data_IF_938784465036
#
_entry.id   IF_938784465036
#
_cell.length_a   1.000
_cell.length_b   1.000
_cell.length_c   1.000
_cell.angle_alpha   90.00
_cell.angle_beta   90.00
_cell.angle_gamma   90.00
#
_symmetry.space_group_name_H-M   'P 1'
#
loop_
_entity.id
_entity.type
_entity.pdbx_description
1 polymer ?
#
# COMPACT_ATOMS: atom_id res chain seq x y z
N UNK A 1 -6.54 -11.76 -17.09
CA UNK A 1 -7.13 -11.31 -15.74
C UNK A 1 -6.70 -12.67 -14.70
N UNK A 2 -5.74 -13.54 -15.31
CA UNK A 2 -5.19 -14.70 -14.36
C UNK A 2 -4.04 -14.68 -13.69
N UNK A 3 -3.01 -13.62 -13.86
CA UNK A 3 -1.82 -13.54 -12.53
C UNK A 3 -2.26 -13.07 -11.33
N UNK A 4 -3.33 -13.25 -10.71
CA UNK A 4 -3.76 -13.92 -9.25
C UNK A 4 -3.32 -14.98 -8.83
N UNK A 5 -3.70 -16.23 -9.66
CA UNK A 5 -3.52 -17.53 -9.91
C UNK A 5 -1.80 -17.82 -8.95
N UNK A 6 -0.68 -16.95 -9.41
CA UNK A 6 0.21 -17.19 -8.89
C UNK A 6 1.35 -16.47 -7.89
N UNK A 7 0.72 -15.37 -7.13
CA UNK A 7 0.59 -14.50 -7.00
C UNK A 7 1.28 -14.42 -5.72
N UNK A 8 0.74 -15.25 -4.62
CA UNK A 8 1.38 -16.50 -3.40
C UNK A 8 2.84 -16.65 -3.47
N UNK A 9 3.26 -17.00 -4.40
CA UNK A 9 4.87 -17.88 -4.65
C UNK A 9 5.57 -16.65 -5.39
N UNK A 10 4.73 -15.68 -6.29
CA UNK A 10 5.87 -14.35 -6.48
C UNK A 10 6.33 -13.78 -5.37
N UNK A 11 4.87 -13.17 -4.66
CA UNK A 11 5.27 -12.23 -3.58
C UNK A 11 5.94 -12.85 -2.23
N UNK A 12 6.03 -14.25 -1.99
CA UNK A 12 6.98 -15.12 -1.43
C UNK A 12 8.76 -14.91 -1.17
N UNK A 13 8.97 -14.68 -2.66
CA UNK A 13 9.97 -14.33 -3.28
C UNK A 13 10.59 -13.46 -2.91
N UNK A 14 9.52 -12.09 -2.60
CA UNK A 14 10.15 -10.62 -2.36
C UNK A 14 9.38 -10.44 -0.74
N UNK A 15 9.46 -11.22 0.02
CA UNK A 15 9.06 -11.25 1.11
C UNK A 15 10.31 -10.28 1.84
N UNK A 16 11.61 -10.74 1.74
CA UNK A 16 12.47 -9.95 2.49
C UNK A 16 12.50 -8.58 2.34
N UNK A 17 11.82 -8.15 1.09
CA UNK A 17 11.98 -6.47 0.27
C UNK A 17 10.64 -6.43 1.19
N UNK A 18 9.29 -6.38 1.69
CA UNK A 18 8.57 -6.22 2.75
C UNK A 18 8.81 -6.23 4.05
N UNK A 19 9.44 -7.14 4.60
CA UNK A 19 10.07 -6.89 5.90
C UNK A 19 11.02 -5.76 6.28
N UNK A 20 12.37 -5.42 5.02
CA UNK A 20 12.98 -4.44 5.02
C UNK A 20 12.18 -2.85 5.02
N UNK A 21 11.28 -3.15 4.38
CA UNK A 21 10.28 -1.66 4.17
C UNK A 21 9.36 -2.07 5.71
N UNK A 22 9.08 -3.13 6.42
CA UNK A 22 8.32 -2.55 7.78
C UNK A 22 9.84 -2.02 8.57
N UNK A 23 10.54 -2.66 8.66
CA UNK A 23 11.87 -2.51 9.45
C UNK A 23 12.33 -1.16 9.24
N UNK A 24 12.00 -0.21 8.26
CA UNK A 24 12.41 0.96 7.82
C UNK A 24 11.31 2.12 8.37
N UNK A 25 9.77 1.52 8.30
CA UNK A 25 8.72 2.34 8.54
C UNK A 25 9.03 2.28 10.12
N UNK A 26 8.90 1.41 10.41
CA UNK A 26 9.46 1.39 12.64
C UNK A 26 10.93 2.25 12.96
N UNK A 27 11.68 2.25 12.11
CA UNK A 27 12.96 3.05 12.65
C UNK A 27 12.56 4.10 12.38
N UNK A 28 11.48 4.99 11.35
CA UNK A 28 11.39 6.79 11.07
C UNK A 28 10.29 6.85 12.31
N UNK A 29 9.89 5.96 12.95
CA UNK A 29 8.95 6.44 14.06
C UNK A 29 7.82 7.40 13.58
N UNK A 30 7.02 7.06 12.16
CA UNK A 30 5.86 7.13 11.76
C UNK A 30 4.56 6.91 12.70
N UNK A 31 3.58 7.80 12.84
CA UNK A 31 2.40 8.03 13.67
C UNK A 31 1.18 7.60 13.14
N UNK A 32 1.80 7.57 11.63
CA UNK A 32 0.53 7.41 10.74
C UNK A 32 1.31 6.79 9.52
N UNK A 33 0.36 5.98 8.84
CA UNK A 33 0.40 5.62 7.42
C UNK A 33 -0.70 5.55 6.86
N UNK A 34 -0.77 6.24 5.07
CA UNK A 34 -2.37 7.07 5.11
C UNK A 34 -1.95 6.10 3.88
N UNK A 35 -3.13 5.53 3.02
CA UNK A 35 -3.13 5.02 2.03
C UNK A 35 -4.26 5.69 1.05
N UNK A 36 -3.83 6.54 -0.19
CA UNK A 36 -3.83 7.10 -1.30
C UNK A 36 -4.40 6.62 -2.07
N UNK A 37 -5.77 5.94 -2.81
CA UNK A 37 -5.77 5.26 -3.36
C UNK A 37 -7.44 5.02 -3.69
N UNK A 38 -8.26 4.44 -4.30
CA UNK A 38 -9.24 3.82 -4.44
C UNK A 38 -9.90 2.57 -4.71
N UNK A 39 -11.05 1.72 -4.76
CA UNK A 39 -11.43 0.99 -5.07
C UNK A 39 -10.10 -0.80 -4.77
N UNK A 40 -9.85 -1.10 -5.50
CA UNK A 40 -8.95 -2.37 -4.60
C UNK A 40 -7.62 -1.97 -4.19
N UNK A 41 -7.07 -0.55 -4.40
CA UNK A 41 -6.43 -0.02 -4.33
C UNK A 41 -6.58 0.84 -2.37
N UNK A 42 -7.46 0.67 -1.75
CA UNK A 42 -8.06 0.95 -0.91
C UNK A 42 -8.70 -0.18 0.42
N UNK A 43 -9.98 -0.91 -0.43
CA UNK A 43 -10.65 -1.80 0.03
C UNK A 43 -9.50 -2.75 0.95
N UNK A 44 -8.77 -3.17 0.34
CA UNK A 44 -7.89 -4.34 0.36
C UNK A 44 -7.10 -4.06 2.12
N UNK A 45 -6.35 -3.03 1.97
CA UNK A 45 -5.63 -1.84 3.27
C UNK A 45 -7.06 -2.24 4.37
N UNK A 46 -8.06 -1.44 4.12
CA UNK A 46 -8.93 -1.16 4.97
C UNK A 46 -9.49 -2.54 5.85
N UNK A 47 -9.34 -3.42 5.09
CA UNK A 47 -9.85 -4.97 5.81
C UNK A 47 -8.43 -5.45 6.54
N UNK A 48 -7.50 -5.39 6.12
CA UNK A 48 -6.36 -5.07 6.86
C UNK A 48 -6.42 -4.66 8.18
N UNK A 49 -6.31 -3.26 7.98
CA UNK A 49 -6.58 -2.64 9.42
C UNK A 49 -7.34 -2.56 9.92
N UNK A 50 -8.48 -3.26 9.55
CA UNK A 50 -9.57 -3.53 10.50
C UNK A 50 -9.89 -4.66 11.68
N UNK A 51 -8.81 -5.65 10.41
CA UNK A 51 -8.92 -7.15 11.15
C UNK A 51 -7.70 -6.88 11.98
N UNK A 52 -6.40 -6.51 11.99
CA UNK A 52 -5.20 -6.82 12.74
C UNK A 52 -5.06 -5.51 13.93
N UNK A 53 -5.68 -4.05 13.53
CA UNK A 53 -5.83 -3.32 14.32
C UNK A 53 -4.06 -2.28 14.40
N UNK A 54 -3.79 -1.39 15.07
CA UNK A 54 -2.50 -0.91 15.16
C UNK A 54 -1.78 -2.43 15.53
N UNK A 55 -0.24 -1.95 15.35
CA UNK A 55 0.51 -3.08 16.43
C UNK A 55 1.17 -1.86 16.74
N UNK A 56 2.10 -2.26 18.47
CA UNK A 56 3.07 -1.19 18.82
C UNK A 56 4.22 -1.42 18.11
N UNK A 57 4.89 0.31 18.05
CA UNK A 57 5.67 0.60 17.38
C UNK A 57 5.61 0.53 16.19
N UNK A 58 4.36 1.08 15.17
CA UNK A 58 4.47 0.85 13.83
C UNK A 58 3.34 1.95 13.75
N UNK A 59 3.00 3.13 12.67
CA UNK A 59 1.57 4.06 12.61
C UNK A 59 0.45 3.27 12.21
N UNK A 60 -0.51 3.86 12.54
CA UNK A 60 -1.75 3.53 12.41
C UNK A 60 -2.04 3.88 10.69
N UNK A 61 -3.06 2.88 10.58
CA UNK A 61 -3.05 2.76 8.66
C UNK A 61 -4.48 3.27 8.68
N UNK A 62 -4.36 4.55 7.85
CA UNK A 62 -5.56 4.94 7.52
C UNK A 62 -5.58 4.71 5.88
N UNK A 63 -6.94 5.22 5.75
CA UNK A 63 -7.63 5.22 4.51
C UNK A 63 -8.02 6.41 3.99
N UNK A 64 -7.21 7.06 2.46
CA UNK A 64 -8.33 8.36 1.75
C UNK A 64 -8.73 7.72 0.57
N UNK A 65 -10.10 7.39 0.63
CA UNK A 65 -10.36 7.08 -1.09
C UNK A 65 -12.02 7.40 -1.37
N UNK A 66 -12.17 8.97 -0.83
CA UNK A 66 -13.03 9.96 -1.07
C UNK A 66 -12.82 11.11 -1.40
N UNK A 67 -13.08 11.93 -2.30
CA UNK A 67 -12.59 13.52 -2.59
C UNK A 67 -13.22 14.19 -1.86
N UNK A 68 -14.16 14.00 -1.28
CA UNK A 68 -15.16 15.14 -0.51
C UNK A 68 -14.72 15.86 0.39
N UNK A 69 -14.51 16.92 0.47
CA UNK A 69 -13.35 18.06 1.28
C UNK A 69 -13.88 17.82 2.19
N UNK A 70 -14.40 17.47 2.96
CA UNK A 70 -14.17 17.33 4.26
C UNK A 70 -13.70 15.99 4.84
N UNK A 71 -13.83 14.78 4.30
CA UNK A 71 -12.84 13.92 4.76
C UNK A 71 -11.35 14.05 4.00
N UNK A 72 -11.37 15.12 3.41
CA UNK A 72 -9.86 15.49 3.08
C UNK A 72 -9.53 15.93 4.69
N UNK A 73 -10.25 16.56 4.70
CA UNK A 73 -9.55 18.05 5.98
C UNK A 73 -9.92 17.35 7.01
N UNK A 74 -10.73 16.27 7.56
CA UNK A 74 -10.15 15.48 8.78
C UNK A 74 -9.76 14.49 9.10
N UNK A 75 -9.10 14.22 7.47
CA UNK A 75 -7.77 13.48 7.70
C UNK A 75 -6.71 14.20 7.75
N UNK A 76 -6.60 15.22 7.30
CA UNK A 76 -5.67 16.25 7.49
C UNK A 76 -5.52 16.85 8.80
N UNK A 77 -6.45 16.96 9.44
CA UNK A 77 -6.73 17.39 10.88
C UNK A 77 -6.45 16.32 11.94
N UNK A 78 -6.56 15.07 11.23
CA UNK A 78 -6.07 13.99 12.40
C UNK A 78 -4.72 13.15 12.28
N UNK A 79 -3.84 13.89 11.59
CA UNK A 79 -2.21 13.09 11.71
C UNK A 79 -1.39 14.54 11.27
N UNK A 80 -0.11 13.93 11.84
CA UNK A 80 0.98 14.47 11.53
C UNK A 80 1.68 14.70 10.41
N UNK A 81 1.98 16.12 9.51
CA UNK A 81 2.58 15.81 8.57
C UNK A 81 4.08 15.23 8.31
N UNK A 82 4.74 15.66 9.49
CA UNK A 82 6.17 15.70 9.67
C UNK A 82 6.58 14.21 9.88
N UNK A 83 5.29 13.45 10.73
CA UNK A 83 5.25 11.94 11.05
C UNK A 83 4.34 11.14 10.66
N UNK A 84 3.59 11.45 9.14
CA UNK A 84 3.15 10.35 8.51
C UNK A 84 3.90 9.97 7.33
N UNK A 85 3.47 8.69 6.93
CA UNK A 85 3.96 7.60 5.81
C UNK A 85 2.40 7.84 4.30
N UNK A 86 2.76 8.40 3.78
CA UNK A 86 1.75 8.42 2.48
C UNK A 86 2.11 7.33 1.21
N UNK A 87 0.96 6.19 0.88
CA UNK A 87 1.13 5.79 0.35
C UNK A 87 0.30 5.45 -0.75
N UNK A 88 0.89 5.69 -1.92
CA UNK A 88 -0.01 6.21 -2.93
C UNK A 88 -0.26 5.33 -4.08
N UNK A 89 -1.34 4.56 -4.04
CA UNK A 89 -1.66 3.60 -4.59
C UNK A 89 -2.68 3.59 -5.72
N UNK A 90 -1.65 3.54 -7.11
CA UNK A 90 -2.88 3.75 -7.82
C UNK A 90 -2.41 2.65 -9.30
N UNK A 91 -2.70 1.71 -9.39
CA UNK A 91 -2.44 0.63 -10.54
C UNK A 91 -2.07 1.08 -11.95
N UNK A 92 -3.09 1.90 -12.68
CA UNK A 92 -2.67 2.58 -14.05
C UNK A 92 -1.91 4.08 -14.09
N UNK A 93 -1.73 4.70 -12.75
CA UNK A 93 -1.02 5.92 -12.68
C UNK A 93 -2.30 6.77 -12.93
N UNK A 94 -3.11 6.79 -13.86
CA UNK A 94 -3.70 7.84 -14.27
C UNK A 94 -5.29 8.01 -14.21
N UNK A 95 -5.46 6.91 -12.21
CA UNK A 95 -6.93 7.37 -11.91
C UNK A 95 -7.14 8.77 -10.84
N UNK A 96 -8.37 9.66 -11.36
CA UNK A 96 -7.97 10.89 -11.26
C UNK A 96 -7.40 11.32 -9.49
N UNK A 97 -8.40 10.47 -8.78
CA UNK A 97 -8.43 10.74 -7.04
C UNK A 97 -7.07 10.44 -6.21
N UNK A 98 -6.31 9.23 -6.91
CA UNK A 98 -5.33 9.29 -5.85
C UNK A 98 -4.22 10.22 -6.73
N UNK A 99 -4.03 10.76 -7.82
CA UNK A 99 -3.41 11.73 -8.20
C UNK A 99 -3.94 13.55 -7.64
N UNK A 100 -4.79 12.83 -7.08
CA UNK A 100 -5.28 14.90 -6.68
C UNK A 100 -4.74 14.42 -5.16
N UNK A 101 -4.97 13.57 -4.39
CA UNK A 101 -4.90 13.12 -3.06
C UNK A 101 -2.98 13.10 -3.24
N UNK A 102 -2.46 12.66 -3.85
CA UNK A 102 -1.01 12.93 -3.92
C UNK A 102 -0.34 14.01 -4.05
N UNK A 103 -0.53 15.13 -5.13
CA UNK A 103 -0.83 16.23 -5.19
C UNK A 103 -0.89 17.86 -4.00
N UNK A 104 -2.11 17.27 -3.63
CA UNK A 104 -2.27 17.96 -2.73
C UNK A 104 -1.88 17.64 -1.23
N UNK A 105 -1.29 16.73 -0.57
CA UNK A 105 -0.70 15.85 0.61
C UNK A 105 0.84 16.21 -0.06
N UNK A 106 1.28 16.60 -1.14
CA UNK A 106 2.83 16.38 -1.58
C UNK A 106 3.17 17.84 -0.80
N UNK A 107 2.39 19.17 -1.77
CA UNK A 107 2.46 20.13 -1.26
C UNK A 107 2.20 20.12 -0.07
N UNK A 108 1.52 20.00 0.63
CA UNK A 108 1.25 20.27 2.05
C UNK A 108 2.50 19.77 2.72
N UNK A 109 3.00 18.50 2.40
CA UNK A 109 4.19 17.67 3.17
C UNK A 109 5.53 18.53 2.50
N UNK A 110 5.80 18.81 1.64
CA UNK A 110 6.93 20.08 1.17
C UNK A 110 6.51 21.58 1.68
N UNK A 111 5.43 22.22 2.53
CA UNK A 111 5.59 22.91 3.22
C UNK A 111 6.22 23.02 4.66
N UNK A 112 5.83 21.90 4.95
CA UNK A 112 6.47 20.98 6.19
C UNK A 112 8.06 21.04 6.45
N UNK A 113 8.45 19.75 5.69
CA UNK A 113 9.34 18.86 5.49
C UNK A 113 10.58 19.46 4.24
N UNK A 114 9.79 20.52 3.70
CA UNK A 114 11.02 21.17 2.30
C UNK A 114 11.77 19.96 1.61
N UNK A 115 12.40 19.82 1.00
CA UNK A 115 13.23 18.90 0.04
C UNK A 115 12.75 17.74 0.32
N UNK A 116 12.82 17.53 1.67
CA UNK A 116 12.67 16.05 2.30
C UNK A 116 11.39 15.21 2.39
N UNK A 117 10.46 16.19 1.67
CA UNK A 117 8.89 15.39 1.41
C UNK A 117 8.99 14.22 0.99
N UNK A 118 9.49 13.98 -0.13
CA UNK A 118 9.64 12.72 -0.50
C UNK A 118 9.52 11.27 0.42
N UNK A 119 10.78 11.80 1.27
CA UNK A 119 11.67 10.22 1.82
C UNK A 119 9.83 10.11 2.68
N UNK A 120 8.94 10.98 2.77
CA UNK A 120 7.46 10.71 3.70
C UNK A 120 6.47 9.74 2.35
N UNK A 121 6.52 9.78 1.28
CA UNK A 121 6.27 8.61 0.35
C UNK A 121 6.46 8.00 -0.42
N UNK A 122 5.54 6.59 -0.41
CA UNK A 122 5.60 5.10 -1.26
C UNK A 122 4.57 5.41 -2.66
N UNK A 123 4.69 4.79 -3.14
CA UNK A 123 3.88 4.54 -4.48
C UNK A 123 3.75 2.93 -4.64
N UNK A 124 2.59 2.72 -4.88
CA UNK A 124 1.95 1.08 -5.40
C UNK A 124 1.50 1.37 -7.14
N UNK A 125 2.37 0.94 -7.77
CA UNK A 125 1.65 1.19 -9.03
C UNK A 125 2.46 0.21 -9.85
N UNK A 126 1.74 0.30 -11.46
CA UNK A 126 2.43 -0.86 -12.46
C UNK A 126 3.48 -0.35 -12.94
N UNK A 127 4.23 -0.93 -13.73
CA UNK A 127 5.71 -0.63 -14.34
C UNK A 127 5.12 0.60 -15.58
N UNK A 128 5.70 1.34 -15.82
CA UNK A 128 5.56 2.33 -16.62
C UNK A 128 4.79 3.05 -16.56
N UNK A 129 3.57 3.36 -15.75
CA UNK A 129 2.88 3.89 -15.52
C UNK A 129 2.96 5.59 -15.17
N UNK A 130 2.13 6.64 -15.48
CA UNK A 130 2.24 8.07 -14.95
C UNK A 130 2.92 8.26 -13.33
N UNK A 131 2.14 7.50 -13.19
CA UNK A 131 2.59 7.20 -11.18
C UNK A 131 3.97 6.92 -11.09
N UNK A 132 4.37 5.93 -11.49
CA UNK A 132 5.45 5.96 -11.14
C UNK A 132 6.92 7.03 -11.83
N UNK A 133 6.49 7.80 -13.06
CA UNK A 133 7.39 8.89 -13.42
C UNK A 133 6.92 10.26 -12.50
N UNK A 134 5.62 9.89 -11.93
CA UNK A 134 5.41 10.92 -10.60
C UNK A 134 6.53 11.08 -9.87
N UNK A 135 6.21 9.48 -8.98
CA UNK A 135 7.13 8.87 -7.98
C UNK A 135 8.61 9.57 -8.19
N UNK A 136 9.26 9.00 -9.71
CA UNK A 136 10.74 9.42 -9.45
C UNK A 136 10.99 10.66 -9.08
N UNK A 137 9.96 11.70 -10.56
CA UNK A 137 10.31 13.44 -10.41
C UNK A 137 10.31 13.94 -8.87
N UNK A 138 9.54 13.55 -7.90
CA UNK A 138 8.99 13.59 -6.36
C UNK A 138 10.15 13.54 -5.29
N UNK A 139 10.81 12.28 -6.22
CA UNK A 139 12.08 11.44 -5.06
C UNK A 139 10.82 10.98 -3.94
N UNK A 140 10.17 9.81 -4.29
CA UNK A 140 9.25 9.36 -3.43
C UNK A 140 10.78 8.43 -3.31
N UNK A 141 10.70 7.99 -1.74
CA UNK A 141 11.47 6.94 -1.17
C UNK A 141 11.54 5.74 -1.51
N UNK A 142 10.32 4.72 -2.44
CA UNK A 142 10.65 3.74 -2.98
C UNK A 142 9.41 3.29 -3.61
N UNK A 143 9.23 2.54 -4.77
CA UNK A 143 8.50 2.42 -5.67
C UNK A 143 7.73 0.72 -5.82
N UNK A 144 6.94 0.40 -5.50
CA UNK A 144 6.72 -1.26 -5.59
C UNK A 144 5.94 -0.94 -6.63
N UNK A 145 6.00 -2.29 -7.67
CA UNK A 145 5.23 -2.64 -8.12
C UNK A 145 4.31 -3.82 -8.10
N UNK A 146 3.05 -3.25 -8.84
CA UNK A 146 1.92 -4.06 -9.51
C UNK A 146 2.47 -5.07 -10.39
N UNK A 147 1.43 -6.24 -10.60
CA UNK A 147 1.11 -7.00 -11.34
C UNK A 147 0.11 -6.91 -12.40
N UNK A 148 0.31 -6.70 -13.66
CA UNK A 148 -0.39 -5.96 -14.96
C UNK A 148 -1.39 -6.75 -15.15
N UNK A 149 -1.14 -8.13 -15.19
CA UNK A 149 -2.37 -9.33 -15.25
C UNK A 149 -3.25 -9.21 -13.96
N UNK A 150 -3.40 -8.41 -13.15
CA UNK A 150 -3.84 -8.79 -11.61
C UNK A 150 -5.20 -7.42 -12.28
N UNK A 151 -6.23 -7.81 -11.74
CA UNK A 151 -7.38 -6.88 -11.71
C UNK A 151 -7.34 -5.86 -10.25
N UNK A 152 -7.80 -4.95 -10.11
CA UNK A 152 -7.34 -4.26 -8.82
C UNK A 152 -8.57 -4.97 -7.91
N UNK A 153 -9.84 -5.37 -7.93
CA UNK A 153 -10.45 -6.54 -6.98
C UNK A 153 -9.66 -7.39 -6.54
N UNK A 154 -8.63 -7.78 -7.41
CA UNK A 154 -7.69 -9.48 -6.80
C UNK A 154 -6.50 -9.15 -6.47
N UNK A 155 -6.09 -8.30 -6.01
CA UNK A 155 -4.81 -7.47 -5.96
C UNK A 155 -4.26 -7.39 -4.65
N UNK A 156 -5.21 -7.49 -3.44
CA UNK A 156 -4.94 -7.58 -1.86
C UNK A 156 -3.76 -8.54 -1.50
N UNK A 157 -3.38 -9.24 -2.86
CA UNK A 157 -2.25 -10.36 -2.33
C UNK A 157 -0.86 -9.87 -3.10
N UNK A 158 -0.82 -8.55 -3.59
CA UNK A 158 0.06 -8.60 -4.42
C UNK A 158 0.28 -7.14 -3.97
N UNK A 159 1.55 -6.51 -4.00
CA UNK A 159 2.24 -5.11 -3.56
C UNK A 159 0.88 -4.17 -3.40
N UNK A 160 -0.20 -4.06 -3.67
CA UNK A 160 -1.59 -3.37 -3.13
C UNK A 160 -2.11 -3.22 -1.94
N UNK A 161 -1.71 -4.71 -1.20
CA UNK A 161 -2.15 -4.83 0.00
C UNK A 161 -1.10 -5.02 0.99
N UNK A 162 0.13 -5.64 0.06
CA UNK A 162 1.27 -6.07 1.09
C UNK A 162 1.72 -4.84 1.24
N UNK A 163 2.40 -4.01 0.63
CA UNK A 163 2.63 -2.69 1.34
C UNK A 163 2.02 -2.04 2.31
N UNK A 164 0.89 -1.81 2.18
CA UNK A 164 0.14 -1.08 3.59
C UNK A 164 0.15 -2.27 4.66
N UNK A 165 0.11 -3.83 4.19
CA UNK A 165 0.23 -5.14 5.80
C UNK A 165 1.22 -4.45 6.16
N UNK A 166 2.58 -4.26 5.26
CA UNK A 166 4.24 -3.99 6.09
C UNK A 166 4.55 -2.82 6.78
N UNK A 167 3.87 -1.84 5.77
CA UNK A 167 3.38 -0.63 6.76
C UNK A 167 2.88 -0.43 8.41
N UNK A 168 1.96 -1.30 8.62
CA UNK A 168 1.19 -1.32 9.98
C UNK A 168 1.93 -2.24 10.80
N UNK A 169 2.82 -3.31 10.15
CA UNK A 169 3.86 -4.40 10.91
C UNK A 169 3.18 -5.43 10.91
N UNK A 170 2.82 -5.62 9.87
CA UNK A 170 2.17 -7.44 9.48
C UNK A 170 3.06 -7.93 8.99
N UNK A 171 3.31 -9.08 9.28
CA UNK A 171 4.43 -10.31 8.60
C UNK A 171 3.84 -10.79 7.49
N UNK A 172 4.11 -9.76 6.31
CA UNK A 172 3.89 -10.58 5.51
C UNK A 172 4.09 -11.92 4.92
N UNK A 173 5.22 -12.53 5.16
CA UNK A 173 5.79 -13.48 4.77
C UNK A 173 4.73 -14.72 5.29
N UNK A 174 4.51 -14.21 6.80
CA UNK A 174 3.18 -15.32 7.38
C UNK A 174 1.91 -15.15 6.80
N UNK A 175 1.36 -14.03 6.41
CA UNK A 175 0.01 -13.57 5.71
C UNK A 175 0.43 -14.69 4.47
N UNK A 176 1.57 -14.59 3.45
CA UNK A 176 1.47 -14.97 2.31
C UNK A 176 1.93 -16.53 2.95
N UNK A 177 2.14 -16.92 3.86
CA UNK A 177 2.34 -18.15 4.35
C UNK A 177 1.19 -19.14 3.94
N UNK A 178 0.35 -18.36 4.82
CA UNK A 178 -1.53 -19.12 5.51
C UNK A 178 -2.18 -18.96 3.98
N UNK A 179 -1.76 -17.91 2.81
CA UNK A 179 -2.37 -17.54 1.91
C UNK A 179 -1.71 -19.03 1.10
N UNK A 180 -1.31 -19.68 1.47
CA UNK A 180 -0.19 -20.53 0.44
C UNK A 180 -1.51 -21.94 1.06
N UNK A 181 -0.99 -22.17 1.68
CA UNK A 181 -2.08 -22.71 2.57
C UNK A 181 -3.10 -23.22 2.02
N UNK A 182 -4.25 -22.11 1.61
CA UNK A 182 -5.23 -22.07 0.75
C UNK A 182 -5.12 -22.18 -0.44
N UNK A 183 -4.18 -21.71 -0.65
CA UNK A 183 -4.29 -22.24 -2.34
C UNK A 183 -3.65 -23.22 -2.69
N UNK A 184 -3.26 -24.25 -2.08
CA UNK A 184 -3.04 -25.56 -2.08
C UNK A 184 -4.39 -26.28 -1.61
N UNK A 185 -5.24 -25.86 -0.83
CA UNK A 185 -6.58 -26.80 -0.48
C UNK A 185 -7.78 -26.68 -1.63
N UNK A 186 -7.31 -25.25 -2.23
CA UNK A 186 -8.46 -25.04 -3.31
C UNK A 186 -7.79 -25.42 -4.90
N UNK A 187 -6.25 -26.00 -4.94
CA UNK A 187 -5.69 -26.44 -6.18
C UNK A 187 -6.57 -27.39 -7.06
N UNK A 188 -6.38 -27.89 -8.13
CA UNK A 188 -6.99 -29.21 -8.83
C UNK A 188 -6.25 -30.19 -8.35
N UNK A 189 -5.65 -30.40 -7.38
CA UNK A 189 -5.46 -31.71 -7.14
C UNK A 189 -6.08 -32.59 -5.94
N UNK A 190 -6.87 -31.28 -4.93
CA UNK A 190 -7.92 -31.34 -4.06
C UNK A 190 -8.85 -32.49 -4.23
N UNK A 191 -9.31 -33.60 -4.38
CA UNK A 191 -10.35 -34.38 -3.85
C UNK A 191 -11.76 -33.19 -4.01
N UNK A 192 -12.88 -32.80 -4.45
CA UNK A 192 -14.17 -32.14 -4.52
C UNK A 192 -14.84 -32.90 -3.05
N UNK A 193 -13.97 -33.16 -2.75
CA UNK A 193 -15.00 -33.86 -1.06
C UNK A 193 -14.02 -33.70 0.08
N UNK A 194 -13.54 -32.43 -0.05
CA UNK A 194 -12.75 -32.35 1.39
C UNK A 194 -12.86 -30.81 1.59
#
# INVERSE_FOLDING_TARGET
WLGWLHIVEEELEKAADYAAFSDWVRAQGFTDAVVLGMGGSSLGPEVLSLTYGQREGFPKLQILDSTHPDQVRALEASIDLGKTLFIVASKSGSTLEPNVFRDYFLARAKAVLGDRAGDHFVAVTDPGSDMERAAQADNFKKIFYGVKQIGGRYSVLSAFGLVPAAAMGLDVKDLLERARIMVRSCGPAVPPHV
#
